data_IF_293400592737
#
_entry.id   IF_293400592737
#
_cell.length_a   1.000
_cell.length_b   1.000
_cell.length_c   1.000
_cell.angle_alpha   90.00
_cell.angle_beta   90.00
_cell.angle_gamma   90.00
#
_symmetry.space_group_name_H-M   'P 1'
#
loop_
_entity.id
_entity.type
_entity.pdbx_description
1 polymer ?
#
# COMPACT_ATOMS: atom_id res chain seq x y z
N UNK A 1 -25.87 9.29 12.31
CA UNK A 1 -24.67 9.37 10.74
C UNK A 1 -23.85 8.78 11.42
N UNK A 2 -23.03 7.53 10.95
CA UNK A 2 -21.86 7.30 11.04
C UNK A 2 -20.77 7.97 10.34
N UNK A 3 -19.87 8.60 11.19
CA UNK A 3 -18.53 9.04 10.74
C UNK A 3 -17.59 8.68 10.10
N UNK A 4 -17.08 8.53 8.78
CA UNK A 4 -16.10 8.10 8.62
C UNK A 4 -14.99 8.42 9.01
N UNK A 5 -14.05 7.39 8.73
CA UNK A 5 -12.55 7.14 9.47
C UNK A 5 -11.80 8.77 8.45
N UNK A 6 -10.78 9.45 9.22
CA UNK A 6 -10.51 10.58 8.87
C UNK A 6 -9.72 10.61 7.93
N UNK A 7 -10.27 11.47 7.24
CA UNK A 7 -9.38 12.28 5.85
C UNK A 7 -9.91 11.02 4.32
N UNK A 8 -10.92 10.01 4.89
CA UNK A 8 -11.21 9.08 3.76
C UNK A 8 -9.90 8.27 3.66
N UNK A 9 -9.06 8.06 4.84
CA UNK A 9 -7.49 6.79 5.10
C UNK A 9 -7.96 5.59 5.18
N UNK A 10 -7.78 4.64 4.86
CA UNK A 10 -7.00 3.10 5.40
C UNK A 10 -6.24 2.72 6.64
N UNK A 11 -6.51 2.27 7.68
CA UNK A 11 -5.21 1.78 8.30
C UNK A 11 -5.93 0.28 8.65
N UNK A 12 -4.32 -0.46 9.03
CA UNK A 12 -4.08 -1.98 8.88
C UNK A 12 -2.79 -2.38 9.83
N UNK A 13 -2.85 -2.87 10.86
CA UNK A 13 -1.80 -3.16 11.39
C UNK A 13 -1.21 -4.34 10.38
N UNK A 14 0.43 -4.30 10.23
CA UNK A 14 1.03 -5.00 9.38
C UNK A 14 2.23 -5.76 10.24
N UNK A 15 2.66 -6.81 9.65
CA UNK A 15 3.59 -7.40 10.48
C UNK A 15 4.53 -8.27 9.15
N UNK A 16 5.68 -7.56 8.95
CA UNK A 16 6.21 -7.94 7.48
C UNK A 16 6.47 -9.36 7.90
N UNK A 17 6.14 -9.42 6.11
CA UNK A 17 6.95 -11.20 6.05
C UNK A 17 8.53 -11.31 6.35
N UNK A 18 8.71 -12.63 7.08
CA UNK A 18 9.77 -12.60 7.42
C UNK A 18 10.66 -14.02 7.19
N UNK A 19 10.02 -14.51 6.08
CA UNK A 19 10.51 -15.61 5.28
C UNK A 19 11.80 -14.84 4.10
N UNK A 20 13.01 -15.45 3.79
CA UNK A 20 14.12 -14.99 3.24
C UNK A 20 13.16 -15.05 1.38
N UNK A 21 13.37 -14.16 0.14
CA UNK A 21 13.32 -13.94 -0.60
C UNK A 21 14.35 -14.63 -1.37
N UNK A 22 14.29 -15.50 -2.49
CA UNK A 22 14.46 -16.52 -2.94
C UNK A 22 15.63 -15.86 -3.65
N UNK A 23 15.97 -14.76 -3.92
CA UNK A 23 16.70 -13.46 -5.23
C UNK A 23 18.17 -13.59 -4.47
N UNK A 24 17.77 -12.35 -3.30
CA UNK A 24 18.93 -12.00 -2.15
C UNK A 24 18.61 -12.35 -0.75
N UNK A 25 18.33 -13.06 -0.61
CA UNK A 25 17.87 -14.01 1.01
C UNK A 25 17.36 -13.45 2.15
N UNK A 26 16.85 -11.46 1.53
CA UNK A 26 17.09 -10.93 2.34
C UNK A 26 15.42 -10.93 3.00
N UNK A 27 14.93 -11.05 3.91
CA UNK A 27 13.42 -11.24 5.10
C UNK A 27 12.57 -9.67 4.55
N UNK A 28 11.37 -9.81 3.64
CA UNK A 28 10.73 -9.09 3.69
C UNK A 28 9.63 -9.12 2.96
N UNK A 29 8.57 -7.87 2.61
CA UNK A 29 7.28 -7.80 1.65
C UNK A 29 8.00 -7.78 0.29
N UNK A 30 6.62 -8.13 -1.01
CA UNK A 30 6.61 -7.91 -2.31
C UNK A 30 6.90 -6.55 -2.73
N UNK A 31 7.50 -6.34 -3.11
CA UNK A 31 7.78 -4.99 -4.34
C UNK A 31 6.82 -4.46 -4.92
N UNK A 32 6.30 -3.11 -4.61
CA UNK A 32 5.16 -2.38 -5.60
C UNK A 32 5.28 -1.29 -5.09
N UNK A 33 4.22 -0.56 -5.78
CA UNK A 33 4.35 0.88 -5.90
C UNK A 33 2.53 1.05 -6.14
N UNK A 34 2.63 2.57 -5.74
CA UNK A 34 0.68 2.96 -6.10
C UNK A 34 0.80 3.85 -6.54
N UNK A 35 0.07 3.85 -7.37
CA UNK A 35 -0.31 4.92 -8.42
C UNK A 35 -0.86 6.25 -8.29
N UNK A 36 -1.63 5.85 -7.32
CA UNK A 36 -2.37 7.85 -6.73
C UNK A 36 -2.45 7.73 -5.48
N UNK A 37 -1.93 7.00 -4.79
CA UNK A 37 -2.43 6.93 -3.05
C UNK A 37 -0.59 7.07 -2.31
N UNK A 38 -0.73 8.00 -1.98
CA UNK A 38 0.17 8.11 -0.56
C UNK A 38 0.20 7.16 0.40
N UNK A 39 1.34 5.79 0.92
CA UNK A 39 1.93 5.64 1.82
C UNK A 39 2.73 6.00 3.06
N UNK A 40 2.27 5.50 3.97
CA UNK A 40 2.87 6.04 5.71
C UNK A 40 2.64 4.55 6.45
N UNK A 41 4.08 4.36 6.99
CA UNK A 41 4.71 4.04 8.33
C UNK A 41 4.43 3.98 9.53
N UNK A 42 3.79 3.70 10.45
CA UNK A 42 4.07 3.87 11.82
C UNK A 42 4.49 2.47 12.61
N UNK A 43 5.79 2.61 12.49
CA UNK A 43 6.72 1.47 13.41
C UNK A 43 5.88 1.33 14.72
N UNK A 44 5.51 0.19 15.19
CA UNK A 44 5.31 -0.30 16.51
C UNK A 44 6.00 -1.27 17.28
N UNK A 45 6.90 -2.41 16.21
CA UNK A 45 8.08 -2.81 16.89
C UNK A 45 9.21 -3.49 16.34
N UNK A 46 9.62 -4.25 16.40
CA UNK A 46 10.94 -4.85 15.74
C UNK A 46 11.89 -3.77 14.72
N UNK A 47 12.86 -4.42 14.35
CA UNK A 47 14.02 -3.74 13.49
C UNK A 47 13.48 -3.86 12.04
N UNK A 48 13.98 -3.25 11.10
CA UNK A 48 14.45 -3.34 9.40
C UNK A 48 14.88 -2.03 8.40
N UNK A 49 14.38 -1.91 7.47
CA UNK A 49 14.23 -0.94 6.60
C UNK A 49 12.80 -0.97 5.73
N UNK A 50 13.22 0.02 4.99
CA UNK A 50 11.94 1.04 3.81
C UNK A 50 13.52 1.03 2.89
N UNK A 51 13.11 0.40 1.78
CA UNK A 51 13.93 0.47 0.71
C UNK A 51 13.21 0.91 -0.55
N UNK A 52 13.74 2.02 -1.32
CA UNK A 52 12.20 2.36 -2.33
C UNK A 52 13.40 3.08 -3.64
N UNK A 53 12.65 3.17 -4.56
CA UNK A 53 13.21 3.38 -5.71
C UNK A 53 12.13 4.85 -6.30
N UNK A 54 13.14 5.90 -6.84
CA UNK A 54 12.13 7.04 -7.29
C UNK A 54 12.96 7.48 -8.47
N UNK A 55 12.75 8.77 -9.15
CA UNK A 55 13.72 9.05 -9.73
C UNK A 55 15.16 9.78 -9.37
N UNK A 56 15.11 10.00 -8.40
CA UNK A 56 16.43 10.18 -7.10
C UNK A 56 17.40 9.01 -6.91
N UNK A 57 16.76 8.04 -7.63
CA UNK A 57 17.57 6.96 -7.25
C UNK A 57 16.81 5.70 -6.39
N UNK A 58 18.01 4.72 -5.91
CA UNK A 58 18.00 3.73 -4.48
C UNK A 58 17.94 4.77 -3.04
N UNK A 59 17.00 4.46 -1.95
CA UNK A 59 17.29 4.97 -1.22
C UNK A 59 16.85 3.40 0.43
N UNK A 60 17.89 3.59 1.38
CA UNK A 60 17.16 2.61 1.87
C UNK A 60 17.11 3.38 3.36
N UNK A 61 15.85 3.69 4.07
CA UNK A 61 15.20 4.51 5.13
C UNK A 61 15.70 2.86 6.35
N UNK A 62 15.94 2.97 7.80
CA UNK A 62 16.26 2.49 8.82
C UNK A 62 14.69 2.76 9.37
N UNK A 63 14.02 1.25 9.76
CA UNK A 63 12.81 1.13 10.64
C UNK A 63 13.04 0.27 12.38
N UNK A 64 12.30 1.10 12.97
CA UNK A 64 12.26 1.14 14.51
C UNK A 64 11.63 1.63 15.27
N UNK A 65 11.33 1.37 16.22
CA UNK A 65 9.97 1.87 17.01
C UNK A 65 9.56 3.13 17.13
N UNK A 66 8.51 3.55 16.88
CA UNK A 66 8.18 5.18 16.84
C UNK A 66 8.87 6.22 15.92
N UNK A 67 9.01 5.02 14.59
CA UNK A 67 9.39 5.63 13.44
C UNK A 67 8.24 5.93 12.58
N UNK A 68 8.26 7.23 12.02
CA UNK A 68 6.92 7.67 11.01
C UNK A 68 7.51 7.84 9.70
N UNK A 69 7.04 7.33 8.45
CA UNK A 69 7.86 7.44 6.99
C UNK A 69 6.86 7.49 5.99
N UNK A 70 6.80 8.34 5.29
CA UNK A 70 5.56 8.41 4.12
C UNK A 70 6.16 8.70 2.63
N UNK A 71 5.71 8.28 1.84
CA UNK A 71 6.17 8.44 0.49
C UNK A 71 5.27 8.67 -0.45
N UNK A 72 5.34 8.95 -1.54
CA UNK A 72 4.14 9.70 -2.54
C UNK A 72 4.11 8.48 -3.81
N UNK A 73 2.61 8.62 -4.66
CA UNK A 73 2.82 7.89 -5.46
C UNK A 73 3.71 7.25 -6.20
N UNK A 74 4.07 6.52 -7.13
CA UNK A 74 5.13 6.42 -8.05
C UNK A 74 6.26 5.59 -7.13
N UNK A 75 6.54 5.98 -5.57
CA UNK A 75 7.61 5.02 -5.18
C UNK A 75 7.88 3.74 -4.98
N UNK A 76 8.23 2.95 -6.06
CA UNK A 76 8.63 1.82 -5.57
C UNK A 76 9.34 1.46 -4.24
N UNK A 77 8.72 0.64 -3.86
CA UNK A 77 8.72 0.11 -2.53
C UNK A 77 9.01 -1.60 -2.03
N UNK A 78 10.26 -1.86 -0.95
CA UNK A 78 9.97 -2.55 -0.26
C UNK A 78 10.24 -2.36 1.58
N UNK A 79 9.17 -3.22 2.16
CA UNK A 79 9.82 -3.27 3.76
C UNK A 79 10.39 -4.27 3.64
N UNK A 80 11.71 -4.61 4.53
CA UNK A 80 12.65 -5.61 4.91
C UNK A 80 12.52 -5.28 6.18
N UNK A 81 12.61 -6.86 6.84
CA UNK A 81 12.22 -7.04 8.57
C UNK A 81 13.63 -7.92 8.76
N UNK A 82 14.27 -7.45 10.07
CA UNK A 82 15.29 -8.37 10.67
C UNK A 82 14.33 -9.53 11.60
N UNK A 83 12.92 -9.94 11.48
CA UNK A 83 12.54 -10.98 11.93
C UNK A 83 11.31 -10.27 12.67
N UNK A 84 11.24 -9.37 12.99
CA UNK A 84 9.63 -9.09 13.99
C UNK A 84 9.59 -7.46 14.15
N UNK A 85 9.27 -6.97 12.62
CA UNK A 85 9.27 -5.74 12.01
C UNK A 85 7.45 -5.70 11.94
N UNK A 86 6.95 -5.33 12.79
CA UNK A 86 5.54 -4.55 12.78
C UNK A 86 4.94 -2.84 13.20
N UNK A 87 4.13 -2.74 12.43
CA UNK A 87 4.11 -1.34 11.80
C UNK A 87 2.37 -1.00 11.54
N UNK A 88 2.04 0.21 12.00
CA UNK A 88 0.51 0.23 11.07
C UNK A 88 0.68 0.74 9.68
N UNK A 89 0.46 0.33 8.77
CA UNK A 89 0.15 1.19 7.62
C UNK A 89 -1.31 2.10 7.14
N UNK A 90 -0.56 3.68 7.03
CA UNK A 90 -1.83 4.25 6.83
C UNK A 90 -1.57 4.20 4.84
N UNK A 91 -3.20 4.13 4.48
CA UNK A 91 -2.90 4.66 3.13
C UNK A 91 -4.29 5.37 3.09
N UNK A 92 -3.88 6.69 1.91
CA UNK A 92 -4.66 7.50 1.12
C UNK A 92 -5.43 7.10 0.34
N UNK A 93 -6.72 7.41 0.41
CA UNK A 93 -7.59 6.77 -0.74
C UNK A 93 -8.01 5.54 -0.17
N UNK A 94 -8.20 5.44 0.70
CA UNK A 94 -9.03 4.09 1.32
C UNK A 94 -9.89 3.23 0.38
N UNK A 95 -9.30 2.23 0.00
CA UNK A 95 -10.21 1.14 -0.91
C UNK A 95 -9.40 0.90 -2.10
N UNK A 96 -9.08 2.31 -2.95
CA UNK A 96 -7.90 2.27 -3.79
C UNK A 96 -6.78 1.40 -4.23
N UNK A 97 -6.32 1.13 -2.96
CA UNK A 97 -4.93 -0.15 -3.27
C UNK A 97 -5.80 -1.53 -3.53
N UNK A 98 -6.90 -1.73 -2.58
CA UNK A 98 -7.61 -3.12 -2.87
C UNK A 98 -7.93 -2.97 -4.48
N UNK A 99 -8.87 -1.76 -4.72
CA UNK A 99 -9.42 -1.17 -6.27
C UNK A 99 -8.38 -1.54 -6.98
N UNK A 100 -7.02 -1.92 -7.22
CA UNK A 100 -5.94 -2.08 -7.96
C UNK A 100 -5.16 -0.61 -7.89
N UNK A 101 -5.31 0.35 -7.87
CA UNK A 101 -4.18 0.97 -7.62
C UNK A 101 -2.33 0.90 -7.29
N UNK A 102 -2.30 -0.30 -6.43
CA UNK A 102 -1.28 -0.77 -6.06
C UNK A 102 -0.67 -1.66 -6.66
N UNK A 103 0.36 -1.58 -8.01
CA UNK A 103 1.35 -2.38 -9.04
C UNK A 103 2.00 -3.13 -8.25
N UNK A 104 2.21 -4.68 -8.29
CA UNK A 104 3.29 -5.69 -7.81
C UNK A 104 4.33 -4.77 -8.68
N UNK A 105 5.82 -4.50 -8.40
CA UNK A 105 6.63 -4.59 -9.13
C UNK A 105 7.56 -5.64 -9.41
N UNK A 106 6.84 -6.31 -10.74
CA UNK A 106 7.18 -7.59 -11.34
C UNK A 106 8.36 -7.22 -12.48
N UNK A 107 9.11 -8.20 -12.81
CA UNK A 107 10.07 -7.82 -14.07
C UNK A 107 9.52 -7.19 -15.17
N UNK A 108 9.89 -6.78 -16.23
CA UNK A 108 9.28 -5.81 -17.39
C UNK A 108 8.88 -6.52 -17.89
N UNK A 109 8.73 -7.79 -18.28
CA UNK A 109 8.42 -8.84 -18.97
C UNK A 109 7.12 -9.07 -18.77
N UNK A 110 6.90 -9.25 -17.63
CA UNK A 110 5.63 -9.48 -16.30
C UNK A 110 4.88 -8.94 -16.69
N UNK A 111 5.27 -7.10 -16.28
CA UNK A 111 4.30 -5.79 -16.13
C UNK A 111 3.84 -5.39 -17.69
N UNK A 112 4.58 -5.86 -18.53
CA UNK A 112 4.27 -5.49 -20.17
C UNK A 112 2.91 -6.27 -20.82
N UNK A 113 3.11 -7.67 -19.85
CA UNK A 113 1.80 -8.76 -20.70
C UNK A 113 0.97 -9.00 -18.76
N UNK A 114 -0.90 -8.16 -19.63
CA UNK A 114 -1.35 -8.50 -18.47
C UNK A 114 -1.95 -9.41 -17.60
N UNK A 115 -1.95 -10.59 -19.23
CA UNK A 115 -2.39 -11.68 -18.37
C UNK A 115 -1.48 -12.45 -17.61
N UNK A 116 0.07 -12.19 -17.91
CA UNK A 116 1.46 -12.66 -17.67
C UNK A 116 1.23 -11.72 -15.80
N UNK A 117 0.52 -11.01 -15.51
CA UNK A 117 0.88 -9.89 -14.98
C UNK A 117 -0.31 -10.43 -13.53
N UNK A 118 -1.77 -10.95 -13.90
CA UNK A 118 -2.67 -11.58 -13.48
C UNK A 118 -2.40 -12.64 -12.75
N UNK A 119 -1.98 -13.84 -13.52
CA UNK A 119 -1.37 -14.29 -13.63
C UNK A 119 0.07 -14.97 -11.82
N UNK A 120 0.56 -14.24 -12.67
CA UNK A 120 1.99 -13.65 -11.16
C UNK A 120 0.98 -12.95 -10.14
N UNK A 121 0.24 -12.07 -10.10
CA UNK A 121 -0.31 -11.51 -8.58
C UNK A 121 -1.54 -12.12 -8.18
N UNK A 122 -2.03 -13.19 -8.80
CA UNK A 122 -3.04 -13.89 -7.88
C UNK A 122 -2.79 -14.93 -6.94
N UNK A 123 -3.68 -14.56 -5.99
CA UNK A 123 -3.65 -15.96 -5.10
C UNK A 123 -5.01 -16.63 -4.65
N UNK A 124 -4.67 -18.01 -4.40
CA UNK A 124 -5.90 -18.76 -4.24
C UNK A 124 -6.70 -18.45 -3.27
N UNK A 125 -6.66 -17.56 -2.25
CA UNK A 125 -7.40 -16.87 -1.20
C UNK A 125 -6.05 -16.11 -0.42
N UNK A 126 -7.03 -14.87 0.34
CA UNK A 126 -6.27 -13.62 1.08
C UNK A 126 -5.82 -14.26 2.54
N UNK A 127 -6.40 -15.33 2.60
CA UNK A 127 -7.02 -15.67 4.34
C UNK A 127 -5.54 -15.99 4.49
N UNK A 128 -4.85 -15.43 5.52
CA UNK A 128 -3.64 -15.76 6.22
C UNK A 128 -2.91 -17.33 6.72
N UNK A 129 -4.08 -17.89 6.90
CA UNK A 129 -4.09 -19.07 7.59
C UNK A 129 -4.32 -20.40 6.45
N UNK A 130 -4.18 -20.13 5.15
CA UNK A 130 -4.03 -20.66 4.32
C UNK A 130 -2.84 -21.01 3.71
N UNK A 131 -2.12 -22.22 4.03
CA UNK A 131 -0.81 -22.91 3.36
C UNK A 131 -0.42 -22.80 2.43
N UNK A 132 -1.32 -22.79 1.23
CA UNK A 132 -1.52 -23.01 0.07
C UNK A 132 -1.37 -21.43 -0.57
N UNK A 133 -1.98 -20.36 -0.17
CA UNK A 133 -2.03 -19.25 -0.29
C UNK A 133 -0.74 -18.88 0.27
N UNK A 134 -0.46 -19.10 1.51
CA UNK A 134 1.43 -18.32 1.98
C UNK A 134 2.24 -19.22 0.63
N UNK A 135 2.56 -20.01 0.47
CA UNK A 135 3.04 -20.25 -0.44
C UNK A 135 3.04 -19.57 -1.76
N UNK A 136 1.74 -19.20 -2.20
CA UNK A 136 1.72 -18.52 -3.21
C UNK A 136 2.21 -16.84 -3.15
N UNK A 137 1.93 -16.34 -1.72
CA UNK A 137 2.21 -15.27 -1.66
C UNK A 137 3.90 -15.31 -1.43
N UNK A 138 4.36 -15.86 -1.29
CA UNK A 138 6.35 -15.68 -1.27
C UNK A 138 6.69 -16.38 -2.69
N UNK A 139 5.57 -16.97 -3.41
CA UNK A 139 6.44 -16.98 -4.84
C UNK A 139 6.28 -16.10 -5.59
N UNK A 140 4.57 -15.35 -5.39
CA UNK A 140 4.58 -14.01 -5.58
C UNK A 140 5.91 -12.89 -5.62
N UNK A 141 5.55 -12.97 -4.11
CA UNK A 141 6.97 -11.70 -3.48
C UNK A 141 8.60 -12.11 -4.17
N UNK A 142 8.90 -13.02 -4.20
CA UNK A 142 10.45 -13.71 -4.95
C UNK A 142 10.30 -13.22 -6.36
N UNK A 143 9.40 -13.23 -7.37
CA UNK A 143 9.45 -13.11 -8.92
C UNK A 143 9.57 -11.23 -8.51
N UNK A 144 8.67 -10.83 -7.45
CA UNK A 144 8.63 -8.93 -6.99
C UNK A 144 10.27 -8.42 -7.05
N UNK A 145 10.49 -9.12 -6.35
CA UNK A 145 12.03 -8.97 -5.49
C UNK A 145 12.93 -9.25 -6.78
N UNK A 146 12.78 -10.01 -7.76
CA UNK A 146 13.81 -10.00 -9.48
C UNK A 146 13.73 -8.55 -10.24
N UNK A 147 11.83 -8.38 -9.65
CA UNK A 147 11.98 -6.85 -10.86
C UNK A 147 12.74 -5.77 -9.66
N UNK A 148 12.68 -6.29 -8.37
CA UNK A 148 13.58 -4.38 -7.81
C UNK A 148 14.31 -4.90 -8.11
N UNK A 149 15.34 -5.92 -7.77
CA UNK A 149 16.86 -5.99 -7.96
C UNK A 149 17.07 -5.06 -9.07
N UNK A 150 16.54 -5.51 -10.58
CA UNK A 150 16.80 -5.10 -11.88
C UNK A 150 16.59 -3.59 -11.81
N UNK A 151 15.54 -3.17 -11.09
CA UNK A 151 14.99 -1.59 -10.89
C UNK A 151 16.26 -1.04 -10.08
N UNK A 152 16.97 -1.60 -8.94
CA UNK A 152 18.06 -1.46 -8.00
C UNK A 152 19.08 -0.65 -8.83
N UNK A 153 19.60 -2.06 -9.46
CA UNK A 153 20.97 -1.80 -10.47
C UNK A 153 20.82 -0.83 -11.32
N UNK A 154 19.85 -0.78 -12.07
CA UNK A 154 19.63 0.45 -12.78
C UNK A 154 19.64 1.90 -12.16
N UNK A 155 19.21 1.87 -11.14
CA UNK A 155 18.88 3.35 -10.50
C UNK A 155 20.49 3.35 -9.66
N UNK A 156 21.23 2.30 -9.56
CA UNK A 156 22.83 2.52 -8.87
C UNK A 156 23.63 2.80 -9.74
N UNK A 157 22.96 2.94 -10.87
CA UNK A 157 23.62 2.74 -12.21
C UNK A 157 23.63 4.71 -12.86
N UNK A 158 22.56 5.27 -12.06
CA UNK A 158 21.98 6.29 -12.95
C UNK A 158 21.07 6.11 -14.32
N UNK A 159 20.58 5.48 -14.68
CA UNK A 159 19.53 4.66 -15.60
C UNK A 159 18.46 4.41 -15.21
N UNK A 160 17.48 5.44 -15.91
CA UNK A 160 16.23 6.05 -15.33
C UNK A 160 15.22 5.16 -16.36
N UNK A 161 15.57 4.50 -17.48
CA UNK A 161 14.60 4.19 -18.84
C UNK A 161 13.65 2.65 -17.98
N UNK A 162 14.51 1.66 -17.37
CA UNK A 162 13.79 0.78 -16.60
C UNK A 162 12.48 1.15 -15.67
N UNK A 163 13.04 2.43 -14.84
CA UNK A 163 11.69 2.74 -14.30
C UNK A 163 10.67 3.53 -14.59
N UNK A 164 10.98 4.40 -15.57
CA UNK A 164 9.95 4.89 -16.81
C UNK A 164 9.42 3.96 -17.57
N UNK A 165 10.07 2.82 -18.32
CA UNK A 165 9.00 1.99 -18.45
C UNK A 165 7.82 1.12 -17.45
N UNK A 166 8.70 0.55 -16.41
CA UNK A 166 7.78 0.36 -15.30
C UNK A 166 6.55 1.21 -14.85
N UNK A 167 6.98 2.29 -15.11
CA UNK A 167 5.68 3.59 -14.78
C UNK A 167 4.64 3.00 -15.64
N UNK A 168 5.14 3.36 -16.68
CA UNK A 168 3.99 3.14 -18.21
C UNK A 168 3.42 2.01 -18.13
N UNK A 169 3.90 0.66 -18.20
CA UNK A 169 3.52 -0.58 -17.68
C UNK A 169 2.82 -0.42 -16.83
N UNK A 170 2.57 -0.40 -15.42
CA UNK A 170 2.51 0.13 -14.40
C UNK A 170 1.01 0.72 -14.58
N UNK A 171 0.58 1.68 -15.47
CA UNK A 171 -0.40 2.83 -15.78
C UNK A 171 -1.48 2.03 -16.78
N UNK A 172 -0.71 0.99 -17.81
CA UNK A 172 -1.87 0.50 -18.77
C UNK A 172 -2.50 -0.70 -18.37
N UNK A 173 -1.39 -1.28 -16.71
CA UNK A 173 -2.54 -2.19 -16.27
C UNK A 173 -3.86 -1.81 -15.75
N UNK A 174 -3.48 -0.17 -15.09
CA UNK A 174 -4.66 0.27 -13.81
C UNK A 174 -5.89 1.51 -15.08
N UNK A 175 -5.57 1.27 -16.20
CA UNK A 175 -6.33 2.40 -17.08
C UNK A 175 -7.99 1.95 -17.25
N UNK A 176 -7.99 0.65 -17.24
CA UNK A 176 -9.62 0.28 -17.09
C UNK A 176 -9.98 0.59 -16.03
N UNK A 177 -9.31 0.28 -14.78
CA UNK A 177 -9.82 0.95 -13.47
C UNK A 177 -10.47 2.40 -13.25
N UNK A 178 -10.02 3.17 -14.00
CA UNK A 178 -9.57 4.77 -13.65
C UNK A 178 -11.14 4.99 -13.08
N UNK A 179 -12.39 4.87 -13.55
CA UNK A 179 -13.44 5.06 -13.62
C UNK A 179 -14.13 4.87 -12.19
N UNK A 180 -13.94 2.95 -11.95
CA UNK A 180 -14.02 2.52 -10.44
C UNK A 180 -13.20 3.41 -9.56
N UNK A 181 -12.25 4.31 -9.61
CA UNK A 181 -11.31 4.86 -8.90
C UNK A 181 -12.11 6.37 -8.28
N UNK A 182 -12.66 6.83 -9.35
CA UNK A 182 -13.10 8.46 -9.26
C UNK A 182 -14.83 7.85 -8.45
N UNK A 183 -15.20 6.93 -9.01
CA UNK A 183 -16.34 6.70 -7.74
C UNK A 183 -16.28 6.20 -5.99
N UNK A 184 -14.98 5.89 -6.18
CA UNK A 184 -13.92 5.44 -4.67
C UNK A 184 -13.91 7.16 -4.28
N UNK A 185 -13.40 7.42 -4.89
CA UNK A 185 -13.02 8.99 -4.59
C UNK A 185 -14.05 10.12 -4.19
N UNK A 186 -14.75 10.21 -4.99
CA UNK A 186 -15.82 10.77 -4.83
C UNK A 186 -16.96 10.39 -2.95
N UNK A 187 -16.69 9.29 -3.12
CA UNK A 187 -17.53 8.58 -1.80
C UNK A 187 -17.25 9.00 -0.97
N UNK A 188 -15.31 8.51 -0.76
CA UNK A 188 -14.61 8.90 0.20
C UNK A 188 -14.50 9.81 0.92
N UNK A 189 -13.60 10.46 -0.31
CA UNK A 189 -12.13 11.76 0.05
C UNK A 189 -13.14 13.35 -0.36
N UNK A 190 -13.85 12.91 -1.56
CA UNK A 190 -14.10 14.37 -1.71
C UNK A 190 -16.22 14.35 -0.96
N UNK A 191 -16.60 13.27 -0.34
CA UNK A 191 -17.71 13.48 0.28
C UNK A 191 -17.11 13.83 1.66
N UNK A 192 -15.97 14.01 2.27
CA UNK A 192 -15.38 14.10 3.59
C UNK A 192 -15.26 15.38 2.83
N UNK A 193 -14.04 16.18 2.29
CA UNK A 193 -13.47 17.25 1.90
C UNK A 193 -15.07 18.09 1.79
N UNK A 194 -16.02 18.07 1.57
CA UNK A 194 -17.52 18.59 1.34
C UNK A 194 -18.08 19.10 2.88
N UNK A 195 -17.66 17.63 3.28
CA UNK A 195 -18.62 17.57 4.53
C UNK A 195 -17.78 19.14 5.41
N UNK A 196 -16.31 18.89 5.60
CA UNK A 196 -15.20 19.97 6.00
C UNK A 196 -15.82 21.03 5.67
N UNK A 197 -15.89 21.53 4.54
CA UNK A 197 -16.00 22.91 3.97
C UNK A 197 -17.48 23.43 4.08
N UNK A 198 -18.43 22.22 4.51
CA UNK A 198 -19.65 22.88 5.15
C UNK A 198 -19.84 23.68 6.53
N UNK A 199 -18.96 22.64 7.30
CA UNK A 199 -18.62 23.32 8.87
C UNK A 199 -17.60 24.21 8.78
N UNK A 200 -17.18 24.32 8.18
CA UNK A 200 -15.81 25.65 8.17
C UNK A 200 -17.01 26.67 7.83
N UNK A 201 -17.94 26.69 6.76
CA UNK A 201 -19.01 27.79 6.48
C UNK A 201 -19.87 27.77 7.44
N UNK A 202 -20.67 26.84 8.47
CA UNK A 202 -21.11 27.00 9.22
C UNK A 202 -20.66 27.67 10.60
N UNK A 203 -19.30 27.10 10.92
CA UNK A 203 -18.64 27.93 12.06
C UNK A 203 -18.46 29.39 11.65
N UNK A 204 -18.04 29.77 10.21
CA UNK A 204 -17.65 31.04 9.60
C UNK A 204 -19.07 32.06 9.87
N UNK A 205 -19.93 31.69 10.06
CA UNK A 205 -21.61 31.85 10.18
C UNK A 205 -21.71 31.77 11.80
N UNK A 206 -21.04 31.73 12.60
CA UNK A 206 -21.94 31.64 13.78
C UNK A 206 -22.61 30.26 14.38
N UNK A 207 -22.71 29.43 13.47
CA UNK A 207 -23.97 28.31 13.30
C UNK A 207 -23.39 27.30 14.18
N UNK A 208 -23.68 26.64 14.75
CA UNK A 208 -22.91 25.19 15.65
C UNK A 208 -23.65 24.19 15.59
N UNK A 209 -24.92 24.06 15.00
CA UNK A 209 -25.96 22.94 14.83
C UNK A 209 -25.10 21.60 14.35
N UNK A 210 -24.23 21.96 13.48
CA UNK A 210 -23.39 20.61 13.26
C UNK A 210 -22.26 20.00 13.99
N UNK A 211 -21.76 20.64 15.14
CA UNK A 211 -20.95 19.86 16.00
C UNK A 211 -21.45 19.21 17.25
N UNK A 212 -21.00 18.20 17.65
CA UNK A 212 -21.20 16.94 18.36
C UNK A 212 -22.66 16.22 18.36
N UNK A 213 -22.95 15.76 16.96
CA UNK A 213 -24.13 15.38 16.35
C UNK A 213 -23.46 13.92 16.47
N UNK A 214 -22.94 13.38 16.69
CA UNK A 214 -22.52 11.91 16.40
C UNK A 214 -21.37 11.65 17.57
N UNK A 215 -21.80 9.94 18.14
CA UNK A 215 -20.91 9.47 19.37
C UNK A 215 -19.55 8.82 18.54
N UNK A 216 -18.61 8.90 19.38
CA UNK A 216 -17.46 7.70 19.03
C UNK A 216 -17.93 6.40 18.27
N UNK A 217 -17.08 6.20 17.35
CA UNK A 217 -17.39 5.12 15.88
C UNK A 217 -15.62 4.19 16.34
N UNK A 218 -16.61 2.88 16.47
CA UNK A 218 -15.25 2.16 17.07
C UNK A 218 -15.42 1.29 16.13
N UNK A 219 -14.14 0.95 15.15
CA UNK A 219 -13.58 -0.15 14.04
C UNK A 219 -13.10 -1.25 14.95
N UNK A 220 -14.08 -2.56 14.80
CA UNK A 220 -13.82 -3.23 15.36
C UNK A 220 -12.03 -4.16 14.46
N UNK A 221 -11.86 -5.01 15.25
CA UNK A 221 -10.50 -6.25 14.22
C UNK A 221 -11.88 -6.55 13.08
N UNK A 222 -11.42 -7.71 11.86
CA UNK A 222 -12.21 -7.76 11.33
C UNK A 222 -11.70 -9.43 11.45
N UNK A 223 -12.46 -10.22 11.35
CA UNK A 223 -12.45 -11.66 11.80
C UNK A 223 -11.02 -12.43 11.36
N UNK A 224 -10.25 -12.02 10.11
CA UNK A 224 -9.68 -13.02 9.91
C UNK A 224 -7.93 -11.96 9.22
N UNK A 225 -6.73 -12.28 9.66
CA UNK A 225 -5.73 -12.13 8.98
C UNK A 225 -5.76 -12.28 7.53
N UNK A 226 -5.23 -11.04 6.79
CA UNK A 226 -5.09 -11.57 5.44
C UNK A 226 -3.55 -11.05 4.97
N UNK A 227 -2.90 -11.99 3.54
CA UNK A 227 -1.90 -11.83 3.00
C UNK A 227 -1.79 -10.09 2.28
N UNK A 228 -0.90 -9.62 2.52
CA UNK A 228 -1.08 -8.75 1.97
C UNK A 228 0.22 -8.59 1.11
N UNK A 229 0.73 -7.11 0.52
CA UNK A 229 1.95 -6.97 -0.38
C UNK A 229 3.08 -7.05 0.65
N UNK A 230 3.66 -6.40 1.27
CA UNK A 230 4.31 -6.31 2.29
C UNK A 230 4.81 -7.45 3.90
N UNK A 231 3.23 -7.81 3.82
CA UNK A 231 3.23 -8.68 4.98
C UNK A 231 1.63 -9.31 5.18
N UNK A 232 1.42 -9.53 6.55
CA UNK A 232 0.50 -10.24 6.90
C UNK A 232 -0.49 -8.93 7.65
N UNK A 233 -1.83 -9.14 7.36
CA UNK A 233 -2.70 -7.57 7.80
C UNK A 233 -3.53 -7.96 8.44
N UNK A 234 -3.43 -7.05 9.67
CA UNK A 234 -4.69 -7.14 10.67
C UNK A 234 -5.69 -5.40 10.12
N UNK A 235 -6.63 -5.89 9.96
CA UNK A 235 -7.53 -4.77 9.18
C UNK A 235 -8.45 -4.46 10.31
N UNK A 236 -9.28 -2.97 10.27
CA UNK A 236 -10.34 -2.89 10.99
C UNK A 236 -11.93 -2.55 10.72
N UNK A 237 -12.85 -2.83 10.89
CA UNK A 237 -13.75 -1.90 10.44
C UNK A 237 -14.10 -0.25 10.37
N UNK A 238 -13.79 0.29 9.12
CA UNK A 238 -13.16 2.16 8.59
C UNK A 238 -14.95 2.60 8.28
N UNK A 239 -16.39 1.83 8.07
CA UNK A 239 -17.51 2.61 8.01
C UNK A 239 -18.39 2.62 9.36
#
# INVERSE_FOLDING_TARGET
MTVPFPGGTAVSRLRVYDSPAAADGVRGGTPHLHLVSTEAYLVTAGTGRLETITREGFASTALSPGKVVWFAPGTVHRAVTDGDLELFVLMANAGLPEAGDAVISFPIDVLDDADAYDRASALPSTDARDAHSVRAAAARRDRAVDGFLALRRAAEAGQGELLERTYRAAARLCQGRTAQWRELLDERVLAEAHRVERLRSAIASGVVDQLGNAAPTVGDTLASERLGMCGVLQSYAQR
#
